data_IF_136603918575
#
_entry.id   IF_136603918575
#
_cell.length_a   1.000
_cell.length_b   1.000
_cell.length_c   1.000
_cell.angle_alpha   90.00
_cell.angle_beta   90.00
_cell.angle_gamma   90.00
#
_symmetry.space_group_name_H-M   'P 1'
#
loop_
_entity.id
_entity.type
_entity.pdbx_description
1 polymer ?
#
# COMPACT_ATOMS: atom_id res chain seq x y z
N UNK A 1 10.80 -0.07 -14.11
CA UNK A 1 10.81 0.98 -13.08
C UNK A 1 12.41 2.23 -14.14
N UNK A 2 12.25 3.56 -14.01
CA UNK A 2 13.19 4.27 -14.04
C UNK A 2 13.46 5.03 -13.30
N UNK A 3 14.61 5.03 -12.78
CA UNK A 3 15.36 5.80 -12.02
C UNK A 3 15.56 7.16 -12.24
N UNK A 4 14.82 8.57 -11.52
CA UNK A 4 14.88 9.68 -12.20
C UNK A 4 16.25 10.31 -11.43
N UNK A 5 16.40 9.88 -10.14
CA UNK A 5 17.57 10.63 -9.26
C UNK A 5 18.09 9.88 -8.87
N UNK A 6 19.69 9.63 -8.29
CA UNK A 6 19.97 8.26 -7.42
C UNK A 6 20.07 8.65 -6.06
N UNK A 7 19.43 8.29 -5.00
CA UNK A 7 19.05 9.07 -3.66
C UNK A 7 20.55 8.41 -3.00
N UNK A 8 20.50 8.92 -1.47
CA UNK A 8 21.80 8.61 -0.67
C UNK A 8 21.24 7.25 0.48
N UNK A 9 20.05 6.88 0.67
CA UNK A 9 19.31 6.13 1.18
C UNK A 9 18.92 5.05 0.79
N UNK A 10 18.05 4.34 1.86
CA UNK A 10 17.66 2.83 1.53
C UNK A 10 16.15 3.01 0.80
N UNK A 11 15.94 3.90 0.38
CA UNK A 11 14.42 4.01 0.31
C UNK A 11 14.03 4.25 -1.50
N UNK A 12 13.01 4.00 -1.98
CA UNK A 12 12.76 4.58 -3.43
C UNK A 12 11.27 5.08 -3.28
N UNK A 13 11.48 6.17 -3.75
CA UNK A 13 10.47 6.99 -4.05
C UNK A 13 9.81 7.01 -5.36
N UNK A 14 7.97 6.88 -5.57
CA UNK A 14 7.72 7.38 -6.92
C UNK A 14 7.00 8.53 -6.32
N UNK A 15 6.64 9.14 -7.32
CA UNK A 15 5.90 10.83 -7.69
C UNK A 15 4.54 10.39 -7.35
N UNK A 16 4.02 9.57 -7.49
CA UNK A 16 2.38 9.26 -7.97
C UNK A 16 2.21 9.11 -9.06
N UNK A 17 0.93 8.73 -9.28
CA UNK A 17 0.09 9.84 -10.07
C UNK A 17 0.33 10.96 -11.04
N UNK A 18 0.54 10.72 -12.23
CA UNK A 18 0.99 12.37 -13.08
C UNK A 18 -0.35 13.27 -13.04
N UNK A 19 -1.37 13.19 -12.66
CA UNK A 19 -2.56 13.73 -12.28
C UNK A 19 -1.80 14.87 -10.93
N UNK A 20 -1.97 16.44 -11.30
CA UNK A 20 -1.27 17.20 -10.44
C UNK A 20 -2.63 17.28 -9.12
N UNK A 21 -3.83 16.78 -9.35
CA UNK A 21 -4.73 17.37 -8.56
C UNK A 21 -4.59 16.54 -7.34
N UNK A 22 -4.54 14.68 -7.57
CA UNK A 22 -3.95 13.93 -6.29
C UNK A 22 -2.87 13.42 -6.50
N UNK A 23 -1.67 13.98 -6.51
CA UNK A 23 -0.17 13.54 -6.20
C UNK A 23 -0.81 12.87 -4.67
N UNK A 24 -0.06 11.01 -5.27
CA UNK A 24 -0.25 10.24 -4.19
C UNK A 24 1.40 9.42 -3.84
N UNK A 25 2.51 10.67 -3.51
CA UNK A 25 3.68 10.26 -3.58
C UNK A 25 4.00 9.19 -2.74
N UNK A 26 4.49 8.31 -3.04
CA UNK A 26 5.12 6.84 -1.80
C UNK A 26 6.33 6.54 -2.17
N UNK A 27 7.09 6.01 -1.18
CA UNK A 27 8.42 5.75 -0.60
C UNK A 27 8.00 4.45 -0.29
N UNK A 28 9.31 3.45 -0.69
CA UNK A 28 9.31 1.96 0.26
C UNK A 28 10.83 1.57 0.43
N UNK A 29 11.18 0.36 1.70
CA UNK A 29 12.10 0.08 1.27
C UNK A 29 12.37 -0.60 0.09
N UNK A 30 13.61 -1.90 -0.14
CA UNK A 30 14.05 -2.48 -1.14
C UNK A 30 12.69 -3.68 -1.13
N UNK A 31 12.51 -3.91 0.50
CA UNK A 31 11.56 -5.24 0.49
C UNK A 31 10.30 -4.88 0.03
N UNK A 32 9.64 -3.79 0.49
CA UNK A 32 8.57 -3.17 0.20
C UNK A 32 8.32 -3.05 -1.62
N UNK A 33 9.42 -2.47 -2.54
CA UNK A 33 9.65 -2.37 -3.80
C UNK A 33 9.73 -3.76 -4.37
N UNK A 34 9.98 -4.95 -3.31
CA UNK A 34 10.24 -6.29 -4.04
C UNK A 34 8.52 -6.64 -4.10
N UNK A 35 8.06 -6.18 -3.02
CA UNK A 35 6.32 -6.68 -2.99
C UNK A 35 5.84 -5.95 -3.83
N UNK A 36 5.71 -4.59 -4.08
CA UNK A 36 5.20 -4.26 -5.33
C UNK A 36 5.27 -4.11 -6.51
N UNK A 37 6.50 -4.98 -6.79
CA UNK A 37 6.86 -5.41 -8.29
C UNK A 37 6.31 -7.02 -8.06
N UNK A 38 6.08 -7.40 -7.47
CA UNK A 38 5.57 -8.87 -7.24
C UNK A 38 4.15 -8.63 -7.59
N UNK A 39 2.85 -7.64 -6.81
CA UNK A 39 1.67 -7.13 -7.11
C UNK A 39 1.24 -6.77 -8.39
N UNK A 40 2.02 -6.00 -8.63
CA UNK A 40 2.36 -5.35 -10.35
C UNK A 40 2.19 -6.13 -11.38
N UNK A 41 3.53 -7.35 -10.74
CA UNK A 41 3.57 -8.61 -12.15
C UNK A 41 2.40 -9.79 -12.08
N UNK A 42 1.29 -9.85 -10.88
CA UNK A 42 0.73 -11.05 -10.94
C UNK A 42 1.66 -11.65 -10.24
N UNK A 43 2.58 -11.70 -9.50
CA UNK A 43 3.23 -13.07 -8.77
C UNK A 43 3.29 -13.09 -7.79
N UNK A 44 3.55 -14.13 -6.74
CA UNK A 44 3.99 -14.68 -5.49
C UNK A 44 4.96 -13.81 -4.97
N UNK A 45 4.49 -12.55 -3.75
CA UNK A 45 5.30 -11.80 -3.20
C UNK A 45 6.12 -12.58 -2.12
N UNK A 46 7.71 -11.88 -1.97
CA UNK A 46 8.67 -12.92 -1.75
C UNK A 46 8.51 -13.21 -0.22
N UNK A 47 8.46 -14.19 -0.13
CA UNK A 47 8.50 -14.85 1.57
C UNK A 47 9.46 -14.82 2.60
N UNK A 48 8.92 -14.10 3.76
CA UNK A 48 9.62 -14.26 4.97
C UNK A 48 10.26 -12.93 4.73
N UNK A 49 9.92 -11.83 3.88
CA UNK A 49 10.43 -10.09 3.59
C UNK A 49 9.28 -9.43 4.07
N UNK A 50 9.36 -8.84 5.45
CA UNK A 50 8.75 -7.16 6.00
C UNK A 50 9.51 -6.07 4.64
N UNK A 51 8.42 -5.54 4.62
CA UNK A 51 8.70 -3.97 4.18
C UNK A 51 7.85 -3.37 4.56
N UNK A 52 8.41 -1.97 4.30
CA UNK A 52 7.82 -0.67 4.79
C UNK A 52 7.41 0.10 4.09
N UNK A 53 6.21 0.92 3.49
CA UNK A 53 6.41 1.88 2.79
C UNK A 53 5.51 3.18 3.52
N UNK A 54 5.67 4.50 2.81
CA UNK A 54 4.69 5.56 3.89
C UNK A 54 4.08 6.54 2.27
N UNK A 55 3.14 7.05 2.85
CA UNK A 55 2.43 7.83 1.95
C UNK A 55 2.00 9.23 2.74
N UNK A 56 3.38 9.72 2.67
CA UNK A 56 2.85 10.83 4.24
C UNK A 56 1.94 12.16 3.59
N UNK A 57 1.68 12.56 2.32
CA UNK A 57 0.63 13.05 1.45
C UNK A 57 -0.88 12.76 1.60
N UNK A 58 -0.59 11.17 1.97
CA UNK A 58 -1.84 10.83 1.67
C UNK A 58 -2.06 9.92 0.43
N UNK A 59 -3.32 9.16 0.25
CA UNK A 59 -3.63 8.56 -1.38
C UNK A 59 -4.93 9.44 -1.69
N UNK A 60 -4.93 8.96 -3.07
CA UNK A 60 -5.97 9.52 -3.92
C UNK A 60 -7.23 8.29 -3.59
N UNK A 61 -7.63 7.52 -2.94
CA UNK A 61 -7.61 6.30 -2.52
C UNK A 61 -7.64 4.74 -3.08
N UNK A 62 -8.02 3.97 -2.76
CA UNK A 62 -7.64 2.68 -3.18
C UNK A 62 -9.13 1.69 -2.82
N UNK A 63 -9.17 0.55 -3.44
CA UNK A 63 -9.95 -0.11 -3.10
C UNK A 63 -9.65 -1.15 -2.24
N UNK A 64 -10.26 -0.99 -0.93
CA UNK A 64 -9.93 -2.24 0.10
C UNK A 64 -10.08 -3.69 0.03
N UNK A 65 -10.79 -4.42 -1.29
CA UNK A 65 -11.08 -5.33 -1.41
C UNK A 65 -10.24 -5.79 -2.88
N UNK A 66 -10.11 -4.66 -3.91
CA UNK A 66 -9.78 -5.22 -5.13
C UNK A 66 -8.33 -4.60 -5.51
N UNK A 67 -7.03 -5.40 -4.98
CA UNK A 67 -5.75 -4.94 -5.28
C UNK A 67 -5.76 -4.74 -7.09
N UNK A 68 -6.12 -4.69 -7.86
CA UNK A 68 -6.19 -4.08 -9.03
C UNK A 68 -7.23 -3.41 -9.85
N UNK A 69 -8.21 -2.72 -8.55
CA UNK A 69 -9.15 -1.77 -9.23
C UNK A 69 -8.51 -0.96 -9.31
N UNK A 70 -8.60 0.03 -10.64
CA UNK A 70 -7.97 1.47 -11.08
C UNK A 70 -8.46 2.55 -10.38
N UNK A 71 -10.30 2.38 -10.49
CA UNK A 71 -11.29 3.76 -9.91
C UNK A 71 -12.03 3.49 -8.94
N UNK A 72 -12.80 4.04 -8.63
CA UNK A 72 -13.64 4.33 -7.17
C UNK A 72 -15.30 3.39 -8.09
N UNK A 73 -15.51 2.40 -7.64
CA UNK A 73 -17.08 2.07 -8.19
C UNK A 73 -17.44 1.73 -7.05
N UNK A 74 -19.27 1.94 -7.23
CA UNK A 74 -20.17 1.26 -6.51
C UNK A 74 -19.45 -0.19 -5.85
N UNK A 75 -19.23 -0.69 -4.81
CA UNK A 75 -19.16 -1.57 -3.82
C UNK A 75 -17.59 -2.42 -3.70
N UNK A 76 -16.44 -1.71 -4.44
CA UNK A 76 -15.56 -1.67 -4.22
C UNK A 76 -14.79 -1.51 -3.39
N UNK A 77 -15.37 -0.83 -2.10
CA UNK A 77 -15.06 0.14 -1.00
C UNK A 77 -13.73 0.59 -1.14
N UNK A 78 -13.88 1.89 -1.87
CA UNK A 78 -11.97 2.94 -2.06
C UNK A 78 -12.50 3.65 -0.98
N UNK A 79 -11.58 3.39 -0.44
CA UNK A 79 -10.72 4.10 0.75
C UNK A 79 -9.70 5.63 0.47
N UNK A 80 -10.10 6.31 0.72
CA UNK A 80 -9.29 7.49 1.19
C UNK A 80 -8.42 7.30 2.30
N UNK A 81 -6.82 7.19 2.36
CA UNK A 81 -6.40 7.42 3.67
C UNK A 81 -5.67 8.24 3.46
N UNK A 82 -5.89 8.97 4.65
CA UNK A 82 -4.47 10.34 4.91
C UNK A 82 -3.17 9.69 5.05
N UNK A 83 -2.40 10.69 6.16
CA UNK A 83 -1.33 10.33 5.94
C UNK A 83 -0.84 8.91 6.52
N UNK A 84 -0.33 8.32 6.03
CA UNK A 84 0.01 6.67 6.47
C UNK A 84 1.32 6.07 6.48
N UNK A 85 1.83 4.77 7.11
CA UNK A 85 2.85 4.04 6.32
C UNK A 85 2.09 2.72 6.45
N UNK A 86 2.50 2.18 5.80
CA UNK A 86 2.31 0.45 5.22
C UNK A 86 3.41 -0.62 5.54
N UNK A 87 2.82 -1.86 6.12
CA UNK A 87 4.08 -2.43 6.61
C UNK A 87 3.17 -3.77 5.46
N UNK A 88 3.95 -4.50 4.72
CA UNK A 88 3.71 -5.29 3.71
C UNK A 88 4.64 -6.81 3.62
N UNK A 89 4.26 -7.40 2.83
CA UNK A 89 5.00 -8.89 3.10
C UNK A 89 5.35 -9.83 4.45
N UNK A 90 4.34 -9.49 5.48
CA UNK A 90 3.97 -9.40 7.33
C UNK A 90 3.79 -10.61 7.16
N UNK A 91 3.07 -11.62 5.99
CA UNK A 91 2.30 -12.83 6.94
C UNK A 91 0.98 -12.51 7.17
N UNK A 92 0.52 -13.41 7.34
CA UNK A 92 -1.13 -13.49 7.67
C UNK A 92 -1.08 -13.26 9.43
N UNK A 93 -0.37 -14.06 9.60
CA UNK A 93 0.00 -14.05 11.33
C UNK A 93 0.46 -12.67 12.23
N UNK A 94 0.67 -11.19 11.56
CA UNK A 94 1.26 -10.11 12.24
C UNK A 94 -0.17 -9.67 11.81
N UNK A 95 -0.89 -9.70 11.42
CA UNK A 95 -2.22 -9.06 10.62
C UNK A 95 -3.64 -9.10 11.35
N UNK A 96 -3.20 -10.77 12.01
CA UNK A 96 -4.50 -11.47 12.86
C UNK A 96 -5.27 -10.13 14.16
N UNK A 97 -4.55 -9.67 14.45
CA UNK A 97 -5.04 -8.31 15.48
C UNK A 97 -5.45 -6.70 15.22
N UNK A 98 -5.46 -7.17 13.71
CA UNK A 98 -5.97 -6.22 12.79
C UNK A 98 -7.42 -5.93 12.53
N UNK A 99 -8.19 -4.84 11.96
CA UNK A 99 -9.75 -4.92 11.55
C UNK A 99 -9.89 -5.58 10.27
N UNK A 100 -10.48 -6.25 9.28
CA UNK A 100 -10.13 -7.07 8.47
C UNK A 100 -11.82 -7.00 7.42
N UNK A 101 -11.95 -5.57 8.06
CA UNK A 101 -14.09 -5.10 7.29
C UNK A 101 -13.55 -4.52 6.00
N UNK A 102 -14.45 -5.38 5.00
CA UNK A 102 -14.56 -4.58 3.45
C UNK A 102 -14.60 -2.89 3.60
N UNK A 103 -14.98 -2.31 4.30
CA UNK A 103 -15.12 -0.76 4.67
C UNK A 103 -14.07 -0.50 5.97
N UNK A 104 -13.18 -0.28 5.79
CA UNK A 104 -12.32 0.10 6.71
C UNK A 104 -12.42 1.73 7.45
N UNK A 105 -11.73 1.83 8.61
CA UNK A 105 -12.43 3.28 9.10
C UNK A 105 -10.34 3.92 8.82
N UNK A 106 -10.31 4.72 7.68
CA UNK A 106 -9.18 5.01 7.69
C UNK A 106 -8.22 6.19 8.49
N UNK A 107 -8.96 6.12 9.78
CA UNK A 107 -8.40 7.04 10.83
C UNK A 107 -7.80 5.86 12.13
N UNK A 108 -7.71 4.42 11.20
CA UNK A 108 -7.59 3.53 12.53
C UNK A 108 -6.55 2.41 11.70
N UNK A 109 -5.43 1.91 12.29
CA UNK A 109 -4.88 1.02 11.73
C UNK A 109 -5.99 -0.58 11.09
N UNK A 110 -5.84 -1.19 9.94
CA UNK A 110 -6.86 -1.95 9.37
C UNK A 110 -5.99 -2.33 8.51
N UNK A 111 -6.65 -4.21 7.66
CA UNK A 111 -5.95 -4.79 6.90
C UNK A 111 -6.47 -4.54 5.57
N UNK A 112 -5.74 -3.92 4.71
CA UNK A 112 -5.99 -4.11 3.18
C UNK A 112 -6.03 -5.11 2.40
N UNK A 113 -6.73 -5.45 1.43
CA UNK A 113 -6.89 -6.16 0.52
C UNK A 113 -7.16 -8.10 1.95
N UNK A 114 -7.57 -8.35 2.44
CA UNK A 114 -7.66 -8.94 3.77
C UNK A 114 -8.11 -10.65 2.81
N UNK A 115 -7.05 -11.10 2.79
CA UNK A 115 -7.35 -12.58 2.31
C UNK A 115 -6.47 -13.02 0.90
N UNK A 116 -5.98 -11.69 0.50
CA UNK A 116 -4.99 -11.99 -0.80
C UNK A 116 -3.44 -12.14 -0.60
N UNK A 117 -3.24 -12.87 -1.08
CA UNK A 117 -1.72 -12.95 -0.87
C UNK A 117 -0.68 -11.52 -0.79
N UNK A 118 -1.57 -10.30 -1.01
CA UNK A 118 -1.06 -9.17 -0.90
C UNK A 118 -1.80 -7.94 0.18
N UNK A 119 -2.36 -9.52 1.19
CA UNK A 119 -2.56 -8.39 2.45
C UNK A 119 -1.84 -7.47 2.87
N UNK A 120 -2.15 -6.47 3.25
CA UNK A 120 -0.96 -5.72 3.99
C UNK A 120 -1.40 -4.34 5.27
N UNK A 121 -0.86 -4.19 6.32
CA UNK A 121 -1.27 -3.48 7.00
C UNK A 121 -0.96 -1.87 6.68
N UNK A 122 -2.50 -1.43 6.45
CA UNK A 122 -2.50 0.57 6.66
C UNK A 122 -2.45 0.80 8.38
N UNK A 123 -1.97 1.79 8.37
CA UNK A 123 -1.24 2.38 9.41
C UNK A 123 -1.57 4.21 9.62
N UNK A 124 -2.30 4.66 9.67
CA UNK A 124 -2.52 5.94 9.84
C UNK A 124 -2.11 6.53 10.90
N UNK A 125 -0.91 7.88 10.51
CA UNK A 125 0.32 8.70 11.33
C UNK A 125 -0.89 9.95 11.84
N UNK A 126 -1.86 10.36 11.82
CA UNK A 126 -2.86 11.03 12.39
C UNK A 126 -3.84 10.92 12.91
#
# INVERSE_FOLDING_TARGET
>A
MRTLREGTGQWTCMPGHADPANPDPMCGDKNAIEWASAWMNHKEPPVNKIGFMYMLRGDGGASNTDPYATKEEPGNNWIKTGAHVMIVGSGAKMLDGYPRDAKADPTRPYVMWPGTQYEHLMLPVR
#
